data_IF_028181630951
#
_entry.id   IF_028181630951
#
_cell.length_a   1.000
_cell.length_b   1.000
_cell.length_c   1.000
_cell.angle_alpha   90.00
_cell.angle_beta   90.00
_cell.angle_gamma   90.00
#
_symmetry.space_group_name_H-M   'P 1'
#
loop_
_entity.id
_entity.type
_entity.pdbx_description
1 polymer ?
#
# COMPACT_ATOMS: atom_id res chain seq x y z
N UNK A 1 -4.70 14.44 -2.49
CA UNK A 1 -4.12 13.94 -3.30
C UNK A 1 -4.91 12.56 -4.04
N UNK A 2 -5.56 11.63 -2.97
CA UNK A 2 -6.67 10.98 -3.51
C UNK A 2 -7.55 10.89 -2.90
N UNK A 3 -8.65 10.70 -3.04
CA UNK A 3 -9.95 10.91 -2.82
C UNK A 3 -10.49 9.93 -3.16
N UNK A 4 -11.72 9.30 -2.44
CA UNK A 4 -12.75 7.93 -2.58
C UNK A 4 -14.04 8.73 -2.12
N UNK A 5 -14.78 8.35 -3.16
CA UNK A 5 -16.30 8.85 -3.05
C UNK A 5 -17.14 7.44 -3.16
N UNK A 6 -17.63 7.11 -2.22
CA UNK A 6 -19.03 6.01 -2.46
C UNK A 6 -18.60 4.59 -2.80
N UNK A 7 -17.00 4.41 -2.72
CA UNK A 7 -16.48 3.06 -3.43
C UNK A 7 -17.09 1.67 -2.71
N UNK A 8 -17.85 0.73 -3.49
CA UNK A 8 -18.44 -0.14 -3.36
C UNK A 8 -17.53 -1.27 -4.24
N UNK A 9 -17.17 -2.15 -3.81
CA UNK A 9 -16.65 -4.07 -4.89
C UNK A 9 -16.89 -4.65 -4.23
N UNK A 10 -17.43 -5.80 -5.28
CA UNK A 10 -18.23 -7.32 -5.16
C UNK A 10 -17.36 -8.05 -5.88
N UNK A 11 -16.99 -9.45 -5.50
CA UNK A 11 -17.01 -10.81 -5.90
C UNK A 11 -18.29 -11.75 -6.01
N UNK A 12 -18.09 -12.02 -6.68
CA UNK A 12 -19.15 -13.23 -7.09
C UNK A 12 -20.78 -12.67 -6.30
N UNK A 13 -21.24 -11.22 -6.21
CA UNK A 13 -22.37 -10.89 -5.87
C UNK A 13 -21.73 -10.71 -4.15
N UNK A 14 -21.19 -11.03 -3.35
CA UNK A 14 -20.15 -10.53 -2.18
C UNK A 14 -19.71 -9.65 -2.11
N UNK A 15 -20.10 -8.50 -1.52
CA UNK A 15 -19.73 -6.44 -0.89
C UNK A 15 -17.81 -7.20 -0.21
N UNK A 16 -17.14 -7.02 -0.76
CA UNK A 16 -15.75 -6.98 -0.29
C UNK A 16 -15.47 -5.67 0.57
N UNK A 17 -16.15 -4.25 -0.18
CA UNK A 17 -16.45 -2.72 -0.10
C UNK A 17 -17.49 -2.18 0.06
N UNK A 18 -17.91 -1.55 0.90
CA UNK A 18 -19.08 -0.77 0.88
C UNK A 18 -18.89 0.46 1.39
N UNK A 19 -19.22 1.31 0.47
CA UNK A 19 -19.68 3.17 0.31
C UNK A 19 -18.20 3.66 0.75
N UNK A 20 -17.19 2.63 0.75
CA UNK A 20 -15.75 3.67 1.51
C UNK A 20 -15.50 5.13 0.68
N UNK A 21 -15.70 5.72 2.05
CA UNK A 21 -14.88 7.16 1.54
C UNK A 21 -13.71 8.16 2.26
N UNK A 22 -13.08 8.14 1.39
CA UNK A 22 -11.67 9.15 2.43
C UNK A 22 -11.13 9.93 1.49
N UNK A 23 -9.90 10.37 2.03
CA UNK A 23 -8.77 11.02 1.48
C UNK A 23 -7.37 11.32 1.58
N UNK A 24 -6.74 11.06 1.21
CA UNK A 24 -5.13 10.98 0.98
C UNK A 24 -4.40 12.29 0.71
N UNK A 25 -3.85 13.35 1.22
CA UNK A 25 -3.41 14.28 1.74
C UNK A 25 -2.02 14.13 0.77
N UNK A 26 -1.47 15.43 -0.28
CA UNK A 26 -0.07 14.68 -0.81
C UNK A 26 1.10 15.01 0.55
N UNK A 27 2.15 14.04 0.65
CA UNK A 27 3.01 13.71 1.21
C UNK A 27 2.56 12.84 2.75
N UNK A 28 1.21 12.85 2.86
CA UNK A 28 0.83 12.03 4.02
C UNK A 28 1.02 10.70 3.70
N UNK A 29 1.59 9.96 5.03
CA UNK A 29 0.69 8.38 5.20
C UNK A 29 -0.29 8.09 5.73
N UNK A 30 -1.26 6.83 5.46
CA UNK A 30 -2.21 6.90 5.62
C UNK A 30 -2.28 5.10 5.95
N UNK A 31 -2.37 4.50 7.17
CA UNK A 31 -2.89 3.14 6.92
C UNK A 31 -4.32 2.54 7.02
N UNK A 32 -4.21 1.64 6.51
CA UNK A 32 -5.57 0.89 6.41
C UNK A 32 -5.40 -0.12 7.42
N UNK A 33 -6.02 -0.31 8.21
CA UNK A 33 -5.88 -1.04 9.23
C UNK A 33 -7.01 -2.09 9.33
N UNK A 34 -6.78 -3.14 9.83
CA UNK A 34 -8.67 -4.05 9.65
C UNK A 34 -7.81 -5.74 10.04
N UNK A 35 -8.90 -6.65 10.10
CA UNK A 35 -8.37 -8.30 10.02
C UNK A 35 -7.74 -8.45 8.88
N UNK A 36 -7.52 -9.95 8.67
CA UNK A 36 -8.04 -10.55 7.30
C UNK A 36 -8.99 -10.93 6.70
N UNK A 37 -9.47 -10.21 5.54
CA UNK A 37 -10.51 -10.39 4.89
C UNK A 37 -11.33 -8.89 5.11
N UNK A 38 -10.63 -7.75 5.40
CA UNK A 38 -11.80 -6.79 5.81
C UNK A 38 -11.72 -6.37 4.67
N UNK A 39 -11.21 -6.40 3.31
CA UNK A 39 -11.17 -5.74 2.14
C UNK A 39 -10.17 -4.72 1.85
N UNK A 40 -8.73 -4.87 2.75
CA UNK A 40 -7.54 -3.94 2.66
C UNK A 40 -7.29 -3.92 1.16
N UNK A 41 -7.18 -5.08 0.46
CA UNK A 41 -6.25 -5.44 -0.73
C UNK A 41 -7.21 -5.25 -1.60
N UNK A 42 -8.67 -5.67 -1.46
CA UNK A 42 -9.76 -5.25 -2.53
C UNK A 42 -9.70 -3.62 -2.66
N UNK A 43 -9.28 -2.92 -1.65
CA UNK A 43 -9.28 -1.05 -1.77
C UNK A 43 -8.11 -0.80 -2.60
N UNK A 44 -7.17 -1.61 -2.35
CA UNK A 44 -5.80 -1.16 -2.91
C UNK A 44 -6.01 -1.33 -4.44
N UNK A 45 -5.89 -2.70 -4.79
CA UNK A 45 -6.30 -3.19 -6.10
C UNK A 45 -7.30 -2.46 -7.07
N UNK A 46 -8.83 -1.86 -6.46
CA UNK A 46 -9.34 -1.11 -7.15
C UNK A 46 -8.71 0.57 -7.00
N UNK A 47 -7.88 1.12 -6.49
CA UNK A 47 -7.19 2.24 -6.51
C UNK A 47 -6.36 2.15 -7.69
N UNK A 48 -5.55 1.32 -7.49
CA UNK A 48 -4.56 0.51 -8.42
C UNK A 48 -4.96 0.16 -9.65
N UNK A 49 -6.32 0.17 -10.00
CA UNK A 49 -6.86 -0.63 -11.12
C UNK A 49 -6.68 -1.80 -11.99
N UNK A 50 -6.46 -2.70 -10.59
CA UNK A 50 -5.73 -4.06 -11.19
C UNK A 50 -7.07 -5.11 -10.38
N UNK A 51 -8.24 -4.31 -10.20
CA UNK A 51 -9.24 -5.48 -9.93
C UNK A 51 -9.37 -7.03 -10.74
N UNK A 52 -8.96 -7.70 -10.81
CA UNK A 52 -9.11 -9.52 -11.12
C UNK A 52 -10.25 -10.07 -10.77
N UNK A 53 -11.41 -10.09 -11.73
CA UNK A 53 -12.53 -11.04 -11.58
C UNK A 53 -13.68 -10.10 -10.34
N UNK A 54 -13.07 -8.79 -9.90
CA UNK A 54 -14.12 -7.93 -9.29
C UNK A 54 -14.53 -7.02 -9.80
N UNK A 55 -15.67 -6.76 -9.91
CA UNK A 55 -17.01 -5.80 -10.57
C UNK A 55 -16.94 -4.33 -9.23
N UNK A 56 -16.58 -3.18 -9.21
CA UNK A 56 -16.71 -1.91 -9.03
C UNK A 56 -18.57 -1.60 -9.14
N UNK A 57 -18.83 -1.71 -8.32
CA UNK A 57 -20.36 -1.48 -8.35
C UNK A 57 -20.97 0.09 -8.30
N UNK A 58 -20.05 0.47 -7.43
CA UNK A 58 -20.21 2.27 -7.09
C UNK A 58 -19.26 2.84 -6.57
N UNK A 59 -19.30 4.06 -7.29
CA UNK A 59 -17.81 4.90 -6.10
C UNK A 59 -16.88 5.75 -7.56
N UNK A 60 -16.34 6.72 -6.70
CA UNK A 60 -15.21 7.29 -7.59
C UNK A 60 -13.91 7.36 -7.21
N UNK A 61 -12.93 7.33 -7.67
CA UNK A 61 -11.87 7.53 -7.75
C UNK A 61 -11.32 9.29 -8.18
N UNK A 62 -10.65 10.00 -7.37
CA UNK A 62 -10.00 11.05 -8.05
C UNK A 62 -8.51 10.88 -7.34
N UNK A 63 -7.62 11.59 -8.15
CA UNK A 63 -6.19 11.63 -7.97
C UNK A 63 -5.74 13.19 -8.70
N UNK A 64 -5.33 13.87 -8.03
CA UNK A 64 -4.95 15.36 -7.84
C UNK A 64 -5.83 15.73 -8.47
N UNK A 65 -7.30 15.41 -8.36
CA UNK A 65 -8.66 16.54 -8.66
C UNK A 65 -9.42 15.62 -10.28
N UNK A 66 -8.35 14.48 -10.36
CA UNK A 66 -9.06 14.32 -12.12
C UNK A 66 -9.90 12.78 -11.16
N UNK A 67 -10.99 12.37 -11.90
CA UNK A 67 -11.44 11.14 -11.86
C UNK A 67 -11.20 10.30 -12.43
N UNK A 68 -10.21 9.14 -12.03
CA UNK A 68 -9.80 7.81 -12.74
C UNK A 68 -10.75 7.07 -13.06
N UNK A 69 -10.82 6.97 -14.35
CA UNK A 69 -11.78 6.04 -15.00
C UNK A 69 -11.39 4.42 -14.72
N UNK A 70 -12.50 3.30 -14.36
CA UNK A 70 -11.84 2.08 -13.68
C UNK A 70 -11.36 0.95 -15.01
N UNK A 71 -10.81 0.07 -14.36
CA UNK A 71 -9.75 -0.93 -14.73
C UNK A 71 -8.33 -0.38 -15.74
N UNK A 72 -8.26 0.89 -15.58
CA UNK A 72 -7.51 1.90 -16.38
C UNK A 72 -5.71 1.91 -15.75
N UNK A 73 -5.07 0.32 -15.74
CA UNK A 73 -4.15 0.10 -14.84
C UNK A 73 -2.73 1.21 -15.62
N UNK A 74 -2.90 1.26 -17.40
CA UNK A 74 -1.68 2.20 -17.57
C UNK A 74 -2.04 3.52 -17.65
N UNK A 75 -3.23 4.24 -17.14
CA UNK A 75 -3.63 5.49 -16.59
C UNK A 75 -2.84 5.84 -15.16
N UNK A 76 -3.29 4.83 -13.88
CA UNK A 76 -3.28 4.74 -12.75
C UNK A 76 -0.88 5.08 -13.26
N UNK A 77 -0.69 4.01 -13.39
CA UNK A 77 0.40 4.36 -13.34
C UNK A 77 1.06 5.41 -14.25
N UNK A 78 0.51 6.18 -15.40
CA UNK A 78 1.40 7.37 -15.78
C UNK A 78 0.95 8.45 -14.80
N UNK A 79 -0.18 8.18 -14.21
CA UNK A 79 -0.37 9.41 -13.20
C UNK A 79 0.60 9.35 -11.96
N UNK A 80 1.28 8.00 -11.53
CA UNK A 80 2.18 7.77 -10.50
C UNK A 80 1.64 7.42 -9.42
N UNK A 81 0.65 6.29 -9.89
CA UNK A 81 0.52 5.35 -8.65
C UNK A 81 0.89 4.24 -8.71
N UNK A 82 1.83 3.32 -7.89
CA UNK A 82 2.47 2.27 -7.86
C UNK A 82 1.57 1.59 -6.82
N UNK A 83 1.82 0.39 -7.05
CA UNK A 83 1.43 -0.96 -5.81
C UNK A 83 2.74 -1.62 -5.86
N UNK A 84 2.90 -2.46 -4.22
CA UNK A 84 3.54 -3.09 -3.71
C UNK A 84 2.34 -4.22 -3.55
N UNK A 85 2.22 -5.42 -4.03
CA UNK A 85 1.17 -6.19 -3.43
C UNK A 85 1.70 -7.31 -2.37
N UNK A 86 0.47 -7.76 -1.75
CA UNK A 86 1.07 -8.83 -0.79
C UNK A 86 2.14 -10.16 -1.14
N UNK A 87 1.15 -10.89 -1.95
CA UNK A 87 2.03 -12.08 -2.91
C UNK A 87 2.64 -11.18 -4.07
N UNK A 88 3.31 -12.48 -5.08
CA UNK A 88 3.95 -12.42 -6.14
C UNK A 88 4.44 -11.12 -6.66
N UNK A 89 5.40 -10.40 -5.48
CA UNK A 89 5.59 -8.98 -5.57
C UNK A 89 7.25 -8.93 -6.41
N UNK A 90 7.64 -9.96 -6.77
CA UNK A 90 8.95 -10.18 -7.58
C UNK A 90 8.98 -11.37 -8.32
N UNK A 91 9.64 -11.05 -9.48
CA UNK A 91 9.76 -12.01 -10.35
C UNK A 91 10.70 -13.18 -10.13
N UNK A 92 10.68 -14.67 -9.69
CA UNK A 92 11.42 -15.18 -8.71
C UNK A 92 12.44 -15.71 -9.33
N UNK A 93 12.25 -16.17 -10.79
CA UNK A 93 13.13 -16.71 -11.47
C UNK A 93 13.87 -15.87 -12.35
N UNK A 94 14.25 -14.63 -12.36
CA UNK A 94 14.89 -13.04 -12.75
C UNK A 94 15.99 -12.97 -11.52
N UNK A 95 16.64 -12.23 -11.97
CA UNK A 95 17.49 -11.79 -10.92
C UNK A 95 17.48 -10.39 -10.18
N UNK A 96 18.35 -9.77 -9.59
CA UNK A 96 17.73 -8.37 -8.83
C UNK A 96 17.72 -7.35 -9.66
N UNK A 97 19.05 -7.45 -10.50
CA UNK A 97 19.45 -6.21 -11.64
C UNK A 97 18.08 -6.86 -12.67
N UNK A 98 17.44 -7.78 -13.30
CA UNK A 98 16.61 -7.83 -14.18
C UNK A 98 15.37 -7.35 -13.87
N UNK A 99 14.76 -7.88 -12.35
CA UNK A 99 13.98 -6.98 -11.43
C UNK A 99 13.84 -5.78 -11.55
N UNK A 100 14.90 -5.20 -11.18
CA UNK A 100 14.97 -3.53 -11.30
C UNK A 100 14.98 -3.21 -12.45
N UNK A 101 14.93 -3.73 -13.83
CA UNK A 101 15.05 -3.16 -15.11
C UNK A 101 13.54 -3.13 -15.34
N UNK A 102 12.87 -3.82 -15.22
CA UNK A 102 11.35 -4.11 -15.00
C UNK A 102 10.76 -3.01 -14.52
N UNK A 103 10.93 -2.74 -13.11
CA UNK A 103 10.92 -1.57 -12.59
C UNK A 103 11.28 -0.17 -13.32
N UNK A 104 12.89 0.11 -13.69
CA UNK A 104 12.64 0.84 -14.96
C UNK A 104 12.04 1.50 -16.35
N UNK A 105 11.67 0.61 -17.05
CA UNK A 105 10.95 0.75 -17.95
C UNK A 105 9.47 0.74 -16.91
N UNK A 106 9.47 0.77 -16.24
CA UNK A 106 7.60 1.45 -16.01
C UNK A 106 8.23 3.21 -15.69
N UNK A 107 9.58 3.78 -16.00
CA UNK A 107 9.76 5.42 -15.71
C UNK A 107 9.74 5.90 -16.82
N UNK A 108 8.74 6.75 -16.85
CA UNK A 108 8.43 8.02 -17.46
C UNK A 108 9.25 9.13 -17.90
N UNK A 109 9.97 9.54 -18.04
CA UNK A 109 10.89 10.41 -18.17
C UNK A 109 11.59 11.53 -17.40
N UNK A 110 12.20 11.00 -16.42
CA UNK A 110 12.85 11.18 -14.70
C UNK A 110 13.87 10.71 -14.72
N UNK A 111 14.85 11.63 -13.72
CA UNK A 111 16.28 11.20 -13.57
C UNK A 111 16.48 9.55 -13.22
N UNK A 112 17.39 8.74 -13.93
CA UNK A 112 17.72 7.34 -12.96
C UNK A 112 18.47 7.59 -11.63
N UNK A 113 16.90 7.46 -10.89
CA UNK A 113 17.06 6.90 -9.41
C UNK A 113 18.02 5.82 -9.58
N UNK A 114 19.29 5.47 -8.62
CA UNK A 114 19.74 4.26 -8.67
C UNK A 114 18.92 3.25 -7.50
N UNK A 115 18.53 2.43 -7.48
CA UNK A 115 17.48 1.38 -6.33
C UNK A 115 18.70 0.82 -5.28
N UNK A 116 19.79 1.06 -5.19
CA UNK A 116 20.68 0.99 -4.12
C UNK A 116 21.73 1.67 -3.47
N UNK A 117 21.09 2.76 -3.99
CA UNK A 117 21.22 4.09 -2.87
C UNK A 117 20.39 4.00 -1.89
N UNK A 118 19.44 3.59 -2.19
CA UNK A 118 17.91 3.22 -1.03
C UNK A 118 18.42 2.01 -0.68
N UNK A 119 18.73 0.38 -0.74
CA UNK A 119 18.25 -0.59 -0.40
C UNK A 119 20.09 -1.03 -1.04
N UNK A 120 20.84 -1.08 -0.05
CA UNK A 120 22.45 -1.42 -0.22
C UNK A 120 22.63 -2.20 -0.47
N UNK A 121 22.02 -3.73 0.28
CA UNK A 121 22.03 -4.78 0.44
C UNK A 121 21.66 -5.08 -0.78
N UNK A 122 20.86 -5.06 -2.24
CA UNK A 122 20.79 -5.60 -2.92
C UNK A 122 21.72 -5.57 -4.06
N UNK A 123 22.68 -4.66 -3.56
CA UNK A 123 23.75 -4.23 -4.46
C UNK A 123 24.72 -5.76 -4.23
N UNK A 124 24.86 -6.58 -3.42
CA UNK A 124 25.66 -7.02 -2.63
C UNK A 124 24.64 -8.54 -3.60
N UNK A 125 23.51 -8.58 -4.23
CA UNK A 125 22.65 -9.71 -4.63
C UNK A 125 22.36 -9.61 -5.85
N UNK A 126 23.12 -8.39 -6.56
CA UNK A 126 22.71 -8.28 -8.24
C UNK A 126 22.20 -9.45 -8.85
N UNK A 127 22.98 -10.33 -9.21
CA UNK A 127 23.22 -11.41 -9.67
C UNK A 127 22.37 -12.80 -9.36
N UNK A 128 21.67 -12.25 -7.61
CA UNK A 128 21.31 -13.85 -6.98
C UNK A 128 19.67 -13.58 -7.58
N UNK A 129 18.95 -14.54 -8.04
CA UNK A 129 17.52 -14.83 -8.60
C UNK A 129 16.93 -14.31 -7.11
N UNK A 130 15.76 -13.86 -7.45
CA UNK A 130 14.66 -12.91 -6.27
C UNK A 130 13.85 -14.59 -5.56
N UNK A 131 14.17 -15.54 -6.45
CA UNK A 131 12.97 -16.54 -5.13
C UNK A 131 14.70 -17.52 -4.42
N UNK A 132 15.50 -16.70 -4.26
CA UNK A 132 16.64 -16.88 -3.57
C UNK A 132 17.31 -15.75 -2.42
N UNK A 133 16.09 -14.98 -2.31
CA UNK A 133 16.80 -14.09 -1.47
C UNK A 133 15.43 -14.22 -0.03
N UNK A 134 16.23 -13.71 1.13
CA UNK A 134 15.11 -13.91 2.22
C UNK A 134 14.04 -12.79 2.18
N UNK A 135 13.40 -13.02 3.12
CA UNK A 135 11.41 -12.46 3.01
C UNK A 135 11.66 -11.15 2.52
N UNK A 136 13.07 -10.45 3.64
CA UNK A 136 13.44 -9.08 3.94
C UNK A 136 13.44 -8.67 2.68
N UNK A 137 14.85 -8.99 1.96
CA UNK A 137 14.91 -8.83 0.79
C UNK A 137 14.19 -8.32 -0.39
N UNK A 138 13.19 -9.73 -0.72
CA UNK A 138 12.41 -9.58 -1.37
C UNK A 138 11.23 -8.54 -1.37
N UNK A 139 11.14 -8.03 -0.02
CA UNK A 139 10.28 -6.79 0.14
C UNK A 139 11.33 -5.39 -0.35
N UNK A 140 12.61 -5.65 0.09
CA UNK A 140 13.20 -4.53 -0.91
C UNK A 140 13.42 -4.19 -1.78
N UNK A 141 13.40 -5.40 -2.69
CA UNK A 141 13.42 -5.70 -4.19
C UNK A 141 12.28 -4.44 -5.07
N UNK A 142 11.02 -5.66 -4.10
CA UNK A 142 9.44 -5.03 -4.91
C UNK A 142 9.68 -3.70 -4.47
N UNK A 143 10.27 -2.72 -3.10
CA UNK A 143 9.53 -1.65 -3.15
C UNK A 143 11.14 -0.71 -4.08
N UNK A 144 12.20 -1.26 -4.21
CA UNK A 144 13.11 -0.40 -4.87
C UNK A 144 12.16 -0.24 -6.79
N UNK A 145 11.69 -1.87 -7.10
CA UNK A 145 10.89 -2.11 -8.30
C UNK A 145 9.51 -0.91 -8.60
N UNK A 146 8.85 -0.31 -7.05
CA UNK A 146 8.11 0.51 -7.08
C UNK A 146 8.02 1.31 -7.77
N UNK A 147 9.54 2.07 -6.54
CA UNK A 147 10.01 3.54 -6.28
C UNK A 147 10.63 3.40 -7.67
N UNK A 148 11.27 2.75 -8.79
CA UNK A 148 12.19 2.95 -9.64
C UNK A 148 10.82 3.74 -10.69
N UNK A 149 9.90 3.46 -10.47
CA UNK A 149 9.02 3.98 -11.10
C UNK A 149 7.94 5.60 -10.96
N UNK A 150 9.00 5.99 -10.18
CA UNK A 150 9.12 7.32 -9.68
C UNK A 150 7.32 7.66 -9.23
N UNK A 151 6.76 7.20 -8.47
CA UNK A 151 5.10 7.02 -7.61
C UNK A 151 5.48 8.15 -7.12
N UNK A 152 4.17 9.12 -7.66
CA UNK A 152 3.59 10.10 -6.51
C UNK A 152 2.80 9.63 -5.00
N UNK A 153 1.84 8.39 -5.29
CA UNK A 153 1.21 7.58 -4.84
C UNK A 153 1.82 6.18 -4.49
N UNK A 154 2.04 5.74 -3.19
CA UNK A 154 2.54 4.36 -3.15
C UNK A 154 1.66 3.40 -2.14
N UNK A 155 1.01 2.39 -2.72
CA UNK A 155 0.02 1.91 -2.41
C UNK A 155 0.85 0.11 -1.79
N UNK A 156 0.99 0.44 -0.64
CA UNK A 156 1.66 -1.24 0.43
C UNK A 156 0.83 -2.38 0.39
N UNK A 157 0.72 -3.24 0.72
CA UNK A 157 -0.03 -4.17 0.95
C UNK A 157 0.41 -4.91 1.48
N UNK A 158 -0.29 -5.10 3.08
CA UNK A 158 1.09 -5.80 4.00
C UNK A 158 2.22 -6.06 4.19
N UNK A 159 3.27 -4.87 3.96
CA UNK A 159 4.66 -4.58 3.62
C UNK A 159 5.28 -5.64 5.25
N UNK A 160 5.06 -5.28 6.24
CA UNK A 160 5.45 -6.15 7.38
C UNK A 160 5.00 -7.84 7.62
N UNK A 161 3.85 -8.56 6.51
CA UNK A 161 3.80 -9.77 6.79
C UNK A 161 4.73 -10.76 6.64
N UNK A 162 5.07 -11.30 7.30
CA UNK A 162 6.31 -12.46 7.86
C UNK A 162 7.34 -12.45 7.82
N UNK A 163 7.99 -10.98 8.02
CA UNK A 163 8.54 -10.67 7.99
C UNK A 163 9.23 -10.78 10.04
N UNK A 164 10.37 -10.42 10.23
CA UNK A 164 11.21 -10.86 11.75
C UNK A 164 11.00 -9.34 12.22
N UNK A 165 11.18 -9.42 12.76
CA UNK A 165 11.05 -7.30 13.84
C UNK A 165 12.13 -6.72 13.43
N UNK A 166 12.96 -7.17 13.16
CA UNK A 166 14.31 -6.52 12.86
C UNK A 166 14.41 -5.65 11.53
N UNK A 167 13.67 -6.81 10.43
CA UNK A 167 13.33 -6.56 9.54
C UNK A 167 12.27 -5.43 8.95
N UNK A 168 11.51 -5.76 9.71
CA UNK A 168 10.20 -4.75 9.76
C UNK A 168 10.49 -3.57 10.51
N UNK A 169 11.07 -3.45 11.55
CA UNK A 169 12.00 -1.71 12.30
C UNK A 169 12.80 -1.33 10.51
N UNK A 170 13.57 -2.08 10.33
CA UNK A 170 14.47 -1.26 8.93
C UNK A 170 13.40 -0.78 8.13
N UNK A 171 12.62 -1.41 7.73
CA UNK A 171 11.30 -1.46 6.47
C UNK A 171 10.77 0.20 6.13
N UNK A 172 10.56 0.37 7.71
CA UNK A 172 10.00 1.21 8.29
C UNK A 172 10.62 2.71 8.44
N UNK A 173 12.16 2.40 9.01
CA UNK A 173 13.22 3.13 8.52
C UNK A 173 13.45 4.12 7.17
N UNK A 174 13.17 2.93 6.15
CA UNK A 174 13.62 2.90 4.95
C UNK A 174 12.40 3.57 4.30
N UNK A 175 11.01 3.33 4.76
CA UNK A 175 9.51 4.27 4.01
C UNK A 175 9.54 5.45 4.78
N UNK A 176 9.79 5.59 6.03
CA UNK A 176 10.06 7.16 6.32
C UNK A 176 11.15 7.73 5.48
N UNK A 177 12.09 7.09 5.30
CA UNK A 177 13.63 8.23 4.81
C UNK A 177 13.06 8.49 3.29
N UNK A 178 12.45 7.59 2.65
CA UNK A 178 12.34 7.56 1.47
C UNK A 178 11.45 8.46 1.26
N UNK A 179 10.32 8.51 2.35
CA UNK A 179 9.17 9.58 1.70
C UNK A 179 9.20 10.65 1.98
N UNK A 180 10.39 11.06 2.99
CA UNK A 180 11.13 12.40 2.98
C UNK A 180 11.43 12.91 1.42
N UNK A 181 12.59 12.26 1.27
CA UNK A 181 13.36 12.53 0.03
C UNK A 181 12.84 12.81 -0.69
N UNK A 182 11.96 11.87 -1.42
CA UNK A 182 10.95 11.87 -2.64
C UNK A 182 9.68 12.77 -2.51
N UNK A 183 9.42 12.84 -1.45
CA UNK A 183 7.99 13.59 -1.36
C UNK A 183 6.44 12.65 -1.33
N UNK A 184 6.90 11.34 -1.15
CA UNK A 184 6.25 10.18 -1.35
C UNK A 184 4.42 10.23 -0.56
N UNK A 185 3.57 10.10 -0.89
CA UNK A 185 2.45 9.73 -0.58
C UNK A 185 2.63 8.48 -0.26
N UNK A 186 1.84 7.75 0.91
CA UNK A 186 1.65 6.29 1.35
C UNK A 186 0.30 6.06 1.79
N UNK A 187 -0.12 5.43 1.38
CA UNK A 187 -1.63 4.65 1.97
C UNK A 187 -1.15 2.91 2.19
N UNK A 188 -1.05 2.31 3.21
CA UNK A 188 -0.61 1.00 3.64
C UNK A 188 -1.81 0.55 4.23
N UNK A 189 -1.90 -0.81 3.68
CA UNK A 189 -2.75 -1.96 4.88
C UNK A 189 -2.09 -2.59 5.23
N UNK A 190 -2.76 -2.77 6.42
CA UNK A 190 -1.84 -3.45 7.86
C UNK A 190 -2.95 -4.06 8.41
N UNK A 191 -2.67 -5.19 9.29
CA UNK A 191 -3.62 -5.96 9.91
C UNK A 191 -2.91 -6.04 11.05
N UNK A 192 -1.01 -5.86 11.48
CA UNK A 192 -0.58 -5.99 13.01
C UNK A 192 -0.64 -3.94 13.13
N UNK A 193 -1.11 -4.07 14.46
CA UNK A 193 -1.33 -2.37 14.72
C UNK A 193 0.13 -1.81 15.19
N UNK A 194 1.02 -2.71 15.85
CA UNK A 194 2.36 -2.29 16.30
C UNK A 194 2.58 -1.49 15.47
N UNK A 195 3.00 -1.55 14.23
CA UNK A 195 3.65 -0.47 13.24
C UNK A 195 2.93 0.28 13.16
N UNK A 196 1.75 0.61 12.74
CA UNK A 196 0.91 1.52 12.28
C UNK A 196 1.63 3.11 12.86
N UNK A 197 2.41 3.15 14.34
CA UNK A 197 2.88 4.44 14.94
C UNK A 197 4.23 4.33 13.94
N UNK A 198 4.51 3.45 13.07
CA UNK A 198 6.07 3.56 12.33
C UNK A 198 5.86 3.84 11.07
N UNK A 199 5.12 3.42 10.53
CA UNK A 199 4.55 3.90 8.98
C UNK A 199 3.64 4.64 8.37
N UNK A 200 2.55 5.41 9.46
CA UNK A 200 1.92 6.16 9.09
C UNK A 200 1.66 7.61 10.20
N UNK A 201 0.82 8.83 9.74
CA UNK A 201 0.57 9.80 10.42
C UNK A 201 -1.15 9.76 11.12
N UNK A 202 -2.02 8.87 10.05
CA UNK A 202 -2.86 8.55 10.78
C UNK A 202 -3.39 7.46 10.55
N UNK A 203 -4.77 6.61 10.72
CA UNK A 203 -5.37 5.55 10.24
C UNK A 203 -6.69 5.17 10.54
N UNK A 204 -6.97 4.72 9.47
CA UNK A 204 -8.60 4.08 8.59
C UNK A 204 -9.04 2.55 8.88
N UNK A 205 -9.82 2.19 9.82
CA UNK A 205 -10.30 0.76 10.59
C UNK A 205 -11.16 0.48 9.79
N UNK A 206 -11.01 -0.62 9.01
CA UNK A 206 -11.88 -1.54 8.22
C UNK A 206 -12.02 -2.35 8.74
N UNK A 207 -13.20 -3.11 8.56
CA UNK A 207 -14.44 -4.34 8.90
C UNK A 207 -15.10 -4.74 8.15
N UNK A 208 -14.98 -6.03 7.61
CA UNK A 208 -15.92 -6.13 6.66
C UNK A 208 -16.39 -5.68 5.53
N UNK A 209 -15.46 -4.54 4.85
CA UNK A 209 -15.80 -3.54 3.75
C UNK A 209 -16.26 -2.05 4.14
N UNK A 210 -16.44 -2.12 5.47
CA UNK A 210 -17.10 -0.48 6.02
C UNK A 210 -15.95 -0.42 6.82
N UNK A 211 -16.22 1.20 6.65
CA UNK A 211 -15.03 1.80 7.45
C UNK A 211 -15.71 2.13 8.34
N UNK A 212 -14.88 1.58 9.58
CA UNK A 212 -15.86 1.56 10.89
C UNK A 212 -14.76 2.99 12.02
N UNK A 213 -13.64 3.38 11.96
CA UNK A 213 -13.50 4.71 12.48
C UNK A 213 -11.90 5.25 11.83
N UNK A 214 -11.58 6.70 12.06
CA UNK A 214 -10.50 7.17 11.51
C UNK A 214 -9.82 7.68 13.06
N UNK A 215 -8.99 7.51 12.88
CA UNK A 215 -7.57 8.10 13.89
C UNK A 215 -6.36 9.04 13.01
N UNK A 216 -6.79 10.55 13.31
CA UNK A 216 -5.90 11.44 12.75
C UNK A 216 -4.81 11.96 13.51
N UNK A 217 -4.83 11.49 14.37
CA UNK A 217 -3.17 10.85 15.29
C UNK A 217 -3.44 9.47 15.89
N UNK A 218 -1.97 9.13 15.67
CA UNK A 218 -1.75 8.20 16.43
C UNK A 218 -0.84 7.85 17.63
N UNK A 219 -1.96 7.28 18.87
CA UNK A 219 -0.70 7.38 20.40
C UNK A 219 -1.37 6.17 20.43
N UNK A 220 -0.82 5.97 22.23
CA UNK A 220 -0.83 4.50 22.64
C UNK A 220 -2.46 4.13 23.20
N UNK A 221 -3.01 5.42 23.11
CA UNK A 221 -5.00 5.18 23.11
C UNK A 221 -5.22 4.77 22.13
N UNK A 222 -5.14 5.26 20.89
CA UNK A 222 -5.17 4.95 19.81
C UNK A 222 -5.16 3.82 19.10
N UNK A 223 -3.78 3.12 19.54
CA UNK A 223 -3.63 1.98 18.76
C UNK A 223 -4.19 0.64 19.94
N UNK A 224 -4.15 0.87 21.25
CA UNK A 224 -5.48 0.62 22.18
C UNK A 224 -6.30 -0.03 21.65
N UNK A 225 -7.33 1.06 21.39
CA UNK A 225 -8.72 1.35 20.68
C UNK A 225 -8.53 0.50 19.36
N UNK A 226 -7.85 0.63 18.09
CA UNK A 226 -7.83 0.30 16.88
C UNK A 226 -7.52 -1.54 17.49
N UNK A 227 -6.86 -2.13 18.34
CA UNK A 227 -6.45 -3.57 18.75
C UNK A 227 -7.82 -4.17 19.45
N UNK A 228 -8.51 -3.28 19.84
CA UNK A 228 -9.70 -3.65 20.61
C UNK A 228 -10.88 -3.89 19.84
N UNK A 229 -10.72 -2.67 18.78
CA UNK A 229 -11.82 -3.33 17.31
C UNK A 229 -11.77 -4.18 16.62
N UNK A 230 -10.21 -4.79 16.05
CA UNK A 230 -9.52 -5.94 14.77
C UNK A 230 -10.16 -7.03 16.27
N UNK A 231 -10.27 -7.27 17.19
CA UNK A 231 -10.67 -8.43 18.78
C UNK A 231 -12.26 -8.32 18.59
N UNK A 232 -12.80 -7.20 17.94
CA UNK A 232 -14.34 -7.39 18.13
C UNK A 232 -14.41 -7.00 19.82
N UNK A 233 -13.96 -6.74 20.79
CA UNK A 233 -13.87 -6.27 21.77
C UNK A 233 -14.41 -5.23 22.12
N UNK A 234 -14.55 -3.95 21.30
CA UNK A 234 -15.07 -2.58 21.31
C UNK A 234 -16.14 -2.48 20.15
N UNK A 235 -17.10 -1.70 20.37
CA UNK A 235 -18.39 -1.92 19.52
C UNK A 235 -17.94 -0.70 18.72
N UNK A 236 -17.52 -0.95 17.06
CA UNK A 236 -17.80 0.00 16.11
C UNK A 236 -18.84 0.94 16.12
N UNK A 237 -19.45 1.64 16.41
CA UNK A 237 -20.15 2.91 15.44
C UNK A 237 -19.87 2.96 14.51
N UNK A 238 -20.85 2.45 13.24
CA UNK A 238 -20.34 3.10 11.77
C UNK A 238 -20.17 5.10 12.01
N UNK A 239 -18.84 5.33 11.36
CA UNK A 239 -18.96 7.03 11.59
C UNK A 239 -19.81 7.80 10.71
N UNK A 240 -20.80 8.51 11.37
CA UNK A 240 -21.41 9.46 11.09
C UNK A 240 -21.63 9.91 9.92
N UNK A 241 -21.47 9.45 8.38
CA UNK A 241 -21.81 10.54 7.11
C UNK A 241 -22.09 11.83 7.11
#
# INVERSE_FOLDING_TARGET
>A
MLSLKGMSVAYDGKYALNNMSFNVRRGESVALVGSNGAGKTSLLSAIAGILQKGQIIDGQVFFNGENLPWGAIKTRRRVGIGLVPEKDKVFHLLTVDENLEIGRRAQHGRKKADAFDWFPRLAERRKTQAGNLSGGEQQMLALAMALLASPKLLLLDEPSLGLATPVVEMLCQSLRRLRNELSLTILVAESDTQWIPHLSDRAIVIDRGWPIATFDHIDDSSLETMHGMLLGLVNSSPAST
#
